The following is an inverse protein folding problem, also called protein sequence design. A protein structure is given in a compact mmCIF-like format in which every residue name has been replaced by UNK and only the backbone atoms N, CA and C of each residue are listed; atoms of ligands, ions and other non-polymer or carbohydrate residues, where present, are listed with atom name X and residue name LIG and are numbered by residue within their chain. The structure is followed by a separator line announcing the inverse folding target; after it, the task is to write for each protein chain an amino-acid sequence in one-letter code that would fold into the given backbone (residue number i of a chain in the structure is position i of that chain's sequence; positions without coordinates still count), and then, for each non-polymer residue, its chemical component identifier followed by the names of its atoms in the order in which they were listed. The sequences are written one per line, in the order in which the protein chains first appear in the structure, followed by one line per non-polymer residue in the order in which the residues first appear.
data_IF_472380930796
#
_entry.id   IF_472380930796
#
_cell.length_a   1.000
_cell.length_b   1.000
_cell.length_c   1.000
_cell.angle_alpha   90.00
_cell.angle_beta   90.00
_cell.angle_gamma   90.00
#
_symmetry.space_group_name_H-M   'P 1'
#
loop_
_entity.id
_entity.type
_entity.pdbx_description
1 polymer ?
#
# COMPACT_ATOMS: atom_id res chain seq x y z
N UNK A 1 5.55 -6.68 -12.34
CA UNK A 1 4.66 -6.57 -11.47
C UNK A 1 5.39 -4.39 -11.50
N UNK A 2 3.98 -3.60 -10.49
CA UNK A 2 4.04 -2.53 -10.39
C UNK A 2 4.48 -2.56 -9.00
N UNK A 3 4.90 -1.15 -8.50
CA UNK A 3 4.92 -0.37 -7.14
C UNK A 3 3.45 -0.60 -6.70
N UNK A 4 2.62 -0.37 -7.24
CA UNK A 4 1.34 -0.21 -7.12
C UNK A 4 0.52 -1.65 -6.61
N UNK A 5 0.90 -2.51 -7.23
CA UNK A 5 0.37 -4.27 -7.15
C UNK A 5 0.91 -4.37 -5.92
N UNK A 6 2.23 -4.15 -5.52
CA UNK A 6 3.39 -4.57 -4.34
C UNK A 6 2.25 -4.05 -2.98
N UNK A 7 2.03 -2.72 -3.40
CA UNK A 7 1.45 -1.69 -1.70
C UNK A 7 0.30 -2.38 -1.78
N UNK A 8 -0.56 -2.66 -2.72
CA UNK A 8 -2.10 -3.05 -2.63
C UNK A 8 -1.89 -4.63 -2.36
N UNK A 9 -1.38 -5.45 -2.49
CA UNK A 9 -1.14 -6.56 -1.95
C UNK A 9 -0.64 -6.37 -0.40
N UNK A 10 0.37 -5.38 0.04
CA UNK A 10 0.44 -5.53 1.39
C UNK A 10 -0.06 -4.66 2.22
N UNK A 11 -0.97 -3.94 1.73
CA UNK A 11 -1.75 -3.30 2.50
C UNK A 11 -2.83 -3.72 2.45
N UNK A 12 -4.01 -5.03 1.90
CA UNK A 12 -4.23 -6.20 1.94
C UNK A 12 -4.56 -6.96 3.26
N UNK A 13 -2.87 -7.33 3.36
CA UNK A 13 -2.59 -8.39 4.12
C UNK A 13 -2.54 -7.47 5.61
N UNK A 14 -1.98 -6.17 5.54
CA UNK A 14 -1.70 -5.83 6.79
C UNK A 14 -3.22 -5.46 7.91
N UNK A 15 -3.14 -4.99 9.45
CA UNK A 15 -4.40 -5.00 9.88
C UNK A 15 -4.61 -3.25 10.13
N UNK A 16 -5.45 -2.96 9.73
CA UNK A 16 -6.11 -1.50 10.45
C UNK A 16 -5.65 -0.70 11.56
N UNK A 17 -4.95 0.16 11.62
CA UNK A 17 -4.09 0.91 12.95
C UNK A 17 -2.73 -0.06 13.08
N UNK A 18 -2.26 -0.82 11.79
CA UNK A 18 -1.28 -1.09 11.57
C UNK A 18 -0.01 0.10 11.41
N UNK A 19 0.89 -0.35 12.71
CA UNK A 19 2.02 0.66 12.45
C UNK A 19 3.19 -0.10 11.80
N UNK A 20 3.63 0.88 10.23
CA UNK A 20 4.89 0.08 9.92
C UNK A 20 4.61 -1.27 9.37
N UNK A 21 4.44 -1.33 8.35
CA UNK A 21 4.37 -2.39 7.08
C UNK A 21 5.72 -2.29 5.60
N UNK A 22 6.52 -2.75 6.21
CA UNK A 22 7.55 -2.72 4.66
C UNK A 22 7.21 -3.71 3.47
N UNK A 23 7.51 -2.22 2.21
CA UNK A 23 6.82 -3.24 1.04
C UNK A 23 8.41 -3.26 0.40
N UNK A 24 8.78 -4.24 -0.81
CA UNK A 24 9.93 -4.35 -1.71
C UNK A 24 9.45 -4.48 -2.88
N UNK A 25 9.60 -3.84 -4.19
CA UNK A 25 9.25 -4.20 -5.40
C UNK A 25 10.97 -4.26 -6.25
N UNK A 26 11.68 -5.61 -6.04
CA UNK A 26 12.61 -5.86 -6.76
C UNK A 26 12.33 -5.55 -8.24
N UNK A 27 11.96 -5.11 -9.35
CA UNK A 27 11.55 -5.35 -10.67
C UNK A 27 11.89 -4.11 -10.80
N UNK A 28 11.42 -3.12 -10.02
CA UNK A 28 11.49 -1.34 -10.17
C UNK A 28 12.90 -0.84 -9.00
N UNK A 29 13.40 -1.86 -8.52
CA UNK A 29 14.11 -1.56 -7.38
C UNK A 29 13.45 -0.28 -6.08
N UNK A 30 12.41 -0.27 -6.00
CA UNK A 30 11.24 0.48 -5.07
C UNK A 30 11.64 -0.39 -3.79
N UNK A 31 11.77 0.58 -2.85
CA UNK A 31 11.27 -0.22 -1.53
C UNK A 31 10.50 1.42 -0.25
N UNK A 32 9.79 0.52 0.22
CA UNK A 32 9.29 1.82 1.41
C UNK A 32 8.50 1.17 2.38
N UNK A 33 7.74 2.01 3.62
CA UNK A 33 7.02 1.51 4.49
C UNK A 33 5.90 2.20 4.27
N UNK A 34 4.46 0.94 4.34
CA UNK A 34 3.33 1.56 4.69
C UNK A 34 3.13 2.28 6.55
N UNK A 35 2.46 3.22 6.41
CA UNK A 35 2.84 4.01 7.80
C UNK A 35 1.50 3.81 8.66
N UNK A 36 0.59 3.85 7.59
CA UNK A 36 -1.19 3.89 8.41
C UNK A 36 -2.13 3.21 7.36
N UNK A 37 -2.72 2.35 7.93
CA UNK A 37 -3.77 1.94 7.19
C UNK A 37 -5.10 2.20 7.99
N UNK A 38 -5.79 2.60 7.04
CA UNK A 38 -7.47 2.98 7.56
C UNK A 38 -8.79 2.09 6.99
N UNK A 39 -9.52 1.74 7.80
CA UNK A 39 -10.80 1.35 7.27
C UNK A 39 -11.28 2.48 5.78
N UNK A 40 -11.68 1.80 4.65
CA UNK A 40 -12.05 2.54 3.78
C UNK A 40 -13.31 3.75 4.11
N UNK A 41 -13.47 4.89 4.07
CA UNK A 41 -14.69 5.47 4.13
C UNK A 41 -15.75 5.16 2.53
N UNK A 42 -15.27 4.43 2.06
CA UNK A 42 -15.85 3.75 0.81
C UNK A 42 -16.67 2.82 1.06
N UNK A 43 -17.77 2.96 1.65
CA UNK A 43 -18.79 1.44 1.14
C UNK A 43 -18.34 0.27 1.46
N UNK A 44 -19.29 -1.26 1.09
CA UNK A 44 -19.50 -2.08 1.08
C UNK A 44 -18.07 -2.68 0.35
N UNK A 45 -17.49 -2.46 0.21
CA UNK A 45 -16.37 -3.29 -0.91
C UNK A 45 -15.26 -3.47 -0.38
N UNK A 46 -15.07 -3.17 0.71
CA UNK A 46 -13.66 -3.33 1.74
C UNK A 46 -12.20 -2.71 0.91
N UNK A 47 -12.23 -2.18 0.39
CA UNK A 47 -11.08 -1.08 0.35
C UNK A 47 -10.66 -0.70 1.63
N UNK A 48 -9.40 -0.01 1.72
CA UNK A 48 -8.66 0.65 2.46
C UNK A 48 -7.58 1.84 2.20
N UNK A 49 -7.83 2.63 2.95
CA UNK A 49 -6.81 3.55 2.53
C UNK A 49 -5.37 3.69 3.54
N UNK A 50 -4.46 4.25 2.67
CA UNK A 50 -3.20 4.02 3.36
C UNK A 50 -2.62 5.42 3.26
N UNK A 51 -1.20 5.70 3.75
CA UNK A 51 -0.10 6.46 3.84
C UNK A 51 0.95 5.48 3.96
N UNK A 52 1.92 5.99 2.40
CA UNK A 52 3.10 4.80 2.47
C UNK A 52 4.36 5.69 2.00
N UNK A 53 5.66 5.31 2.12
CA UNK A 53 6.77 6.05 1.21
C UNK A 53 7.28 5.17 0.24
N UNK A 54 7.36 5.52 -0.87
CA UNK A 54 8.22 5.05 -1.82
C UNK A 54 9.29 5.69 -1.89
N UNK A 55 10.85 5.06 -2.24
CA UNK A 55 12.13 4.77 -2.04
C UNK A 55 12.43 4.53 -3.53
N UNK A 56 13.21 5.32 -4.26
CA UNK A 56 13.94 4.67 -5.39
C UNK A 56 14.92 5.39 -5.93
N UNK A 57 15.40 5.05 -6.95
CA UNK A 57 16.92 5.50 -7.57
C UNK A 57 16.48 7.37 -7.35
N UNK A 58 15.99 7.72 -8.14
CA UNK A 58 15.00 9.34 -8.14
C UNK A 58 14.71 10.12 -6.70
N UNK A 59 14.35 9.10 -5.73
CA UNK A 59 14.53 10.07 -4.51
C UNK A 59 13.45 9.07 -3.44
N UNK A 60 13.27 9.70 -2.78
CA UNK A 60 12.08 9.18 -1.80
C UNK A 60 10.23 10.32 -1.65
N UNK A 61 9.36 9.34 -1.49
CA UNK A 61 7.90 10.42 -1.76
C UNK A 61 7.45 9.73 -1.00
N UNK A 62 6.52 10.33 0.15
CA UNK A 62 5.55 10.02 1.21
C UNK A 62 4.02 10.58 -0.08
N UNK A 63 3.63 9.49 0.50
CA UNK A 63 2.10 9.45 -0.45
C UNK A 63 0.89 8.91 -0.06
N UNK A 64 -0.52 9.39 0.09
CA UNK A 64 -1.77 8.43 0.23
C UNK A 64 -3.03 7.71 -0.85
N UNK A 65 -2.86 7.13 -0.81
CA UNK A 65 -3.89 6.07 -1.73
C UNK A 65 -4.66 5.04 -0.95
N UNK A 66 -5.47 4.27 -1.81
CA UNK A 66 -6.58 3.34 -1.44
C UNK A 66 -6.37 2.18 -2.55
N UNK A 67 -6.25 1.32 -1.65
CA UNK A 67 -6.36 -0.33 -2.10
C UNK A 67 -7.75 -1.46 -1.83
N UNK A 68 -8.07 -1.78 -2.96
CA UNK A 68 -9.64 -2.55 -2.55
C UNK A 68 -8.91 -3.98 -3.15
N UNK A 69 -9.38 -4.99 -2.28
CA UNK A 69 -9.33 -6.49 -2.67
C UNK A 69 -9.79 -6.33 -4.44
N UNK A 70 -9.11 -7.39 -4.99
CA UNK A 70 -9.05 -7.11 -6.70
C UNK A 70 -11.09 -8.82 -5.86
N UNK A 71 -11.57 -8.04 -6.19
CA UNK A 71 -12.71 -9.27 -6.10
C UNK A 71 -12.58 -10.86 -6.76
N UNK A 72 -12.46 -11.74 -5.71
CA UNK A 72 -12.50 -12.64 -6.48
C UNK A 72 -13.77 -13.19 -7.29
N UNK A 73 -13.23 -13.22 -8.58
CA UNK A 73 -14.57 -12.88 -9.34
C UNK A 73 -15.62 -14.62 -9.71
#
# INVERSE_FOLDING_TARGET
MTDQAVIADTVGRGAVGASALAWANPSTGSAGVIEQIDVGNDGPDGCRGFVTSRQSLDGMTRFNGVACPSGDS
#
